data_IF_073541433246
#
_entry.id   IF_073541433246
#
_cell.length_a   1.000
_cell.length_b   1.000
_cell.length_c   1.000
_cell.angle_alpha   90.00
_cell.angle_beta   90.00
_cell.angle_gamma   90.00
#
_symmetry.space_group_name_H-M   'P 1'
#
loop_
_entity.id
_entity.type
_entity.pdbx_description
1 polymer ?
#
# COMPACT_ATOMS: atom_id res chain seq x y z
N UNK A 1 19.40 -15.76 -1.29
CA UNK A 1 19.22 -14.54 -0.36
C UNK A 1 18.06 -14.61 0.95
N UNK A 2 17.19 -14.76 0.43
CA UNK A 2 16.07 -15.18 1.57
C UNK A 2 16.18 -16.52 1.84
N UNK A 3 16.52 -17.76 1.17
CA UNK A 3 17.02 -19.26 1.65
C UNK A 3 17.96 -18.72 2.86
N UNK A 4 18.43 -17.93 2.97
CA UNK A 4 19.94 -17.60 3.86
C UNK A 4 19.17 -17.07 5.01
N UNK A 5 18.12 -15.91 5.04
CA UNK A 5 17.88 -15.49 5.75
C UNK A 5 16.49 -16.35 6.83
N UNK A 6 16.05 -17.37 5.89
CA UNK A 6 14.65 -18.03 6.83
C UNK A 6 15.78 -19.08 7.47
N UNK A 7 17.22 -19.59 6.84
CA UNK A 7 17.82 -20.36 7.22
C UNK A 7 18.27 -20.30 9.08
N UNK A 8 18.44 -18.89 9.02
CA UNK A 8 19.24 -18.00 10.35
C UNK A 8 18.26 -17.96 11.17
N UNK A 9 16.79 -17.80 10.59
CA UNK A 9 15.60 -17.56 12.00
C UNK A 9 15.12 -18.42 12.00
N UNK A 10 15.64 -19.00 13.78
CA UNK A 10 14.98 -20.31 14.30
C UNK A 10 12.95 -20.39 14.21
N UNK A 11 12.49 -19.05 13.88
CA UNK A 11 11.21 -18.56 14.09
C UNK A 11 10.45 -18.80 12.86
N UNK A 12 11.34 -18.84 11.41
CA UNK A 12 10.72 -18.94 10.49
C UNK A 12 9.28 -19.66 10.28
N UNK A 13 9.30 -20.62 10.69
CA UNK A 13 8.07 -21.78 11.02
C UNK A 13 6.56 -20.81 10.79
N UNK A 14 6.71 -20.19 12.46
CA UNK A 14 5.64 -19.33 12.37
C UNK A 14 5.71 -17.59 11.54
N UNK A 15 6.42 -17.60 10.71
CA UNK A 15 6.47 -16.11 10.00
C UNK A 15 6.25 -15.95 8.85
N UNK A 16 6.16 -15.03 8.69
CA UNK A 16 5.66 -14.62 7.16
C UNK A 16 6.42 -13.53 6.51
N UNK A 17 7.14 -13.34 5.39
CA UNK A 17 7.77 -12.61 4.77
C UNK A 17 7.92 -12.81 3.41
N UNK A 18 7.71 -11.54 2.70
CA UNK A 18 7.41 -11.08 1.85
C UNK A 18 7.87 -9.76 1.11
N UNK A 19 8.91 -9.85 -0.16
CA UNK A 19 9.35 -8.78 -0.78
C UNK A 19 9.02 -8.80 -1.92
N UNK A 20 9.39 -7.38 -2.86
CA UNK A 20 9.56 -7.48 -4.02
C UNK A 20 10.38 -6.33 -4.40
N UNK A 21 11.23 -6.55 -5.17
CA UNK A 21 11.94 -5.75 -6.08
C UNK A 21 11.93 -5.09 -7.40
N UNK A 22 12.88 -4.62 -7.99
CA UNK A 22 12.66 -4.14 -9.61
C UNK A 22 12.46 -4.92 -10.59
N UNK A 23 12.94 -6.16 -10.42
CA UNK A 23 13.03 -7.62 -11.04
C UNK A 23 11.78 -8.65 -10.71
N UNK A 24 11.78 -8.62 -9.48
CA UNK A 24 11.39 -10.29 -9.02
C UNK A 24 10.23 -9.79 -7.63
N UNK A 25 9.99 -10.76 -7.27
CA UNK A 25 9.16 -10.45 -5.78
C UNK A 25 9.07 -12.17 -5.13
N UNK A 26 9.10 -12.27 -4.08
CA UNK A 26 9.27 -13.48 -3.11
C UNK A 26 8.10 -13.39 -2.19
N UNK A 27 7.59 -14.34 -1.97
CA UNK A 27 6.72 -14.61 -0.96
C UNK A 27 7.16 -15.80 0.19
N UNK A 28 6.56 -15.77 1.49
CA UNK A 28 6.94 -17.37 2.19
C UNK A 28 6.10 -16.75 3.28
N UNK A 29 5.96 -18.26 3.48
CA UNK A 29 4.80 -18.32 4.79
C UNK A 29 5.03 -19.80 5.54
N UNK A 30 5.02 -19.62 6.66
CA UNK A 30 5.86 -20.82 7.41
C UNK A 30 4.63 -21.53 7.77
N UNK A 31 5.37 -23.16 8.22
CA UNK A 31 3.70 -24.03 8.17
C UNK A 31 3.13 -24.06 9.14
N UNK A 32 3.81 -23.46 10.54
CA UNK A 32 3.25 -23.51 11.94
C UNK A 32 2.69 -21.85 11.68
N UNK A 33 2.18 -20.94 10.38
CA UNK A 33 1.44 -19.64 11.14
C UNK A 33 0.27 -20.27 11.09
N UNK A 34 -0.69 -19.16 11.91
CA UNK A 34 -1.78 -19.40 12.34
C UNK A 34 -2.70 -20.06 11.20
N UNK A 35 -3.53 -20.69 10.96
CA UNK A 35 -4.54 -21.58 10.45
C UNK A 35 -5.35 -20.38 9.59
N UNK A 36 -5.59 -20.51 8.54
CA UNK A 36 -6.08 -19.27 7.40
C UNK A 36 -5.54 -18.50 7.05
N UNK A 37 -3.76 -19.40 6.77
CA UNK A 37 -2.88 -18.20 6.39
C UNK A 37 -2.43 -18.17 5.08
N UNK A 38 -1.82 -17.25 3.96
CA UNK A 38 -1.60 -18.16 2.69
C UNK A 38 -0.79 -16.61 2.01
N UNK A 39 -0.20 -16.54 1.01
CA UNK A 39 0.34 -16.00 0.07
C UNK A 39 0.13 -16.27 -1.18
N UNK A 40 -0.23 -14.90 -2.12
CA UNK A 40 0.29 -14.71 -3.35
C UNK A 40 1.04 -14.05 -4.09
N UNK A 41 1.73 -14.62 -5.26
CA UNK A 41 2.92 -13.82 -5.74
C UNK A 41 2.10 -13.59 -6.91
N UNK A 42 2.77 -11.99 -7.77
CA UNK A 42 2.13 -11.90 -8.81
C UNK A 42 2.63 -10.92 -9.66
N UNK A 43 2.67 -10.58 -10.61
CA UNK A 43 3.47 -9.22 -11.44
C UNK A 43 4.15 -7.93 -10.69
N UNK A 44 5.16 -8.18 -9.76
CA UNK A 44 5.38 -6.83 -9.45
C UNK A 44 4.89 -6.87 -8.02
N UNK A 45 3.66 -7.56 -7.31
CA UNK A 45 2.96 -7.60 -5.72
C UNK A 45 3.37 -9.05 -5.39
N UNK A 46 2.94 -8.90 -3.82
CA UNK A 46 2.68 -9.83 -3.24
C UNK A 46 1.70 -9.92 -2.48
N UNK A 47 0.61 -10.59 -1.45
CA UNK A 47 -0.09 -10.48 -0.59
C UNK A 47 -0.03 -11.67 0.13
N UNK A 48 -0.38 -11.06 1.22
CA UNK A 48 -0.14 -11.78 2.37
C UNK A 48 -0.95 -11.91 3.59
N UNK A 49 -1.29 -13.07 4.20
CA UNK A 49 -2.28 -13.25 5.29
C UNK A 49 -2.04 -14.00 5.96
N UNK A 50 -2.82 -13.74 7.77
CA UNK A 50 -3.09 -15.19 8.45
C UNK A 50 -3.87 -14.60 9.02
N UNK A 51 -5.09 -15.94 9.65
CA UNK A 51 -6.24 -15.53 10.41
C UNK A 51 -6.97 -14.67 9.76
N UNK A 52 -7.15 -15.16 8.49
CA UNK A 52 -7.81 -14.86 7.29
C UNK A 52 -9.23 -15.35 7.73
N UNK A 53 -10.66 -14.91 7.14
CA UNK A 53 -11.79 -16.04 6.91
C UNK A 53 -11.93 -16.95 5.90
N UNK A 54 -10.91 -16.90 4.99
CA UNK A 54 -10.53 -17.86 3.70
C UNK A 54 -9.43 -16.94 3.22
N UNK A 55 -8.89 -17.94 1.96
CA UNK A 55 -8.09 -18.13 0.50
C UNK A 55 -8.75 -17.00 -0.09
N UNK A 56 -10.28 -17.06 -0.24
CA UNK A 56 -10.57 -15.65 -1.28
C UNK A 56 -9.84 -14.72 -0.73
N UNK A 57 -10.11 -14.39 0.27
CA UNK A 57 -9.49 -12.92 1.09
C UNK A 57 -8.51 -12.74 0.27
N UNK A 58 -7.24 -13.30 0.05
CA UNK A 58 -6.33 -13.11 -0.79
C UNK A 58 -6.84 -13.10 -2.03
N UNK A 59 -7.37 -13.80 -2.56
CA UNK A 59 -7.51 -13.46 -4.19
C UNK A 59 -8.40 -12.11 -4.45
N UNK A 60 -9.61 -12.06 -4.16
CA UNK A 60 -10.02 -10.69 -4.06
C UNK A 60 -9.23 -9.25 -4.05
N UNK A 61 -8.48 -9.76 -2.77
CA UNK A 61 -6.62 -8.18 -2.85
C UNK A 61 -6.03 -8.30 -3.97
N UNK A 62 -5.66 -9.50 -4.14
CA UNK A 62 -5.06 -9.38 -5.59
C UNK A 62 -5.96 -8.92 -6.87
N UNK A 63 -6.43 -9.73 -7.09
CA UNK A 63 -8.02 -9.00 -8.01
C UNK A 63 -7.95 -7.90 -8.39
N UNK A 64 -8.03 -7.36 -7.01
CA UNK A 64 -8.58 -5.71 -6.78
C UNK A 64 -7.51 -5.08 -7.28
N UNK A 65 -6.14 -5.34 -6.63
CA UNK A 65 -4.90 -4.88 -6.75
C UNK A 65 -4.69 -4.27 -8.68
N UNK A 66 -4.76 -5.66 -9.02
CA UNK A 66 -4.62 -6.05 -10.28
C UNK A 66 -4.98 -5.66 -11.49
N UNK A 67 -6.29 -5.35 -11.08
CA UNK A 67 -7.39 -4.77 -11.99
C UNK A 67 -7.36 -2.68 -12.45
N UNK A 68 -6.16 -2.33 -11.20
CA UNK A 68 -5.63 -1.24 -11.61
C UNK A 68 -3.85 -1.07 -11.29
N UNK A 69 -3.55 -2.16 -11.43
CA UNK A 69 -2.04 -2.11 -11.62
C UNK A 69 -1.46 -1.70 -12.53
N UNK A 70 0.20 -0.50 -12.53
CA UNK A 70 0.56 -0.05 -13.96
C UNK A 70 2.20 -0.89 -13.41
N UNK A 71 2.10 -1.94 -14.62
CA UNK A 71 3.23 -2.66 -14.51
C UNK A 71 4.12 -1.96 -15.05
N UNK A 72 4.36 -0.69 -15.18
CA UNK A 72 5.41 0.18 -15.67
C UNK A 72 6.45 0.70 -14.72
N UNK A 73 7.47 0.36 -15.25
CA UNK A 73 8.80 1.31 -14.34
C UNK A 73 8.54 2.84 -13.39
N UNK A 74 7.72 3.57 -14.25
CA UNK A 74 7.25 4.81 -13.84
C UNK A 74 5.73 4.59 -13.87
N UNK A 75 5.57 5.26 -12.89
CA UNK A 75 3.67 5.35 -12.65
C UNK A 75 3.64 6.74 -12.97
N UNK A 76 2.45 6.85 -13.76
CA UNK A 76 1.92 7.82 -14.08
C UNK A 76 1.34 9.06 -12.64
N UNK A 77 0.69 8.30 -12.15
CA UNK A 77 0.18 8.97 -10.66
C UNK A 77 1.10 9.04 -9.70
N UNK A 78 2.08 9.46 -9.88
CA UNK A 78 3.07 10.26 -8.70
C UNK A 78 3.11 11.61 -8.41
N UNK A 79 3.17 12.01 -7.11
CA UNK A 79 4.22 13.66 -6.55
C UNK A 79 2.51 14.56 -7.36
N UNK A 80 3.28 15.64 -7.52
CA UNK A 80 2.42 16.57 -8.19
C UNK A 80 1.27 16.00 -8.77
N UNK A 81 1.72 15.22 -10.03
CA UNK A 81 1.04 14.75 -10.53
C UNK A 81 -0.56 14.07 -10.85
N UNK A 82 -0.37 13.84 -9.45
CA UNK A 82 -1.49 12.21 -9.19
C UNK A 82 -2.65 12.60 -8.76
N UNK A 83 -2.55 14.35 -8.44
CA UNK A 83 -3.35 15.13 -7.88
C UNK A 83 -4.39 16.19 -9.01
N UNK A 84 -3.81 16.05 -9.93
CA UNK A 84 -4.39 16.68 -11.53
C UNK A 84 -5.47 16.11 -11.55
N UNK A 85 -6.46 17.17 -12.21
CA UNK A 85 -7.70 16.74 -12.87
C UNK A 85 -7.57 15.60 -14.26
N UNK A 86 -6.40 15.31 -14.64
CA UNK A 86 -6.34 14.36 -15.67
C UNK A 86 -5.33 13.65 -15.84
N UNK A 87 -5.72 12.26 -14.70
CA UNK A 87 -5.31 11.05 -14.74
C UNK A 87 -6.03 9.86 -14.77
N UNK A 88 -5.32 9.16 -15.79
CA UNK A 88 -6.19 7.96 -16.27
C UNK A 88 -5.71 7.19 -15.16
N UNK A 89 -5.30 7.18 -13.64
CA UNK A 89 -4.89 6.28 -12.90
C UNK A 89 -5.18 6.57 -11.72
N UNK A 90 -5.82 6.10 -10.60
CA UNK A 90 -5.70 6.44 -9.10
C UNK A 90 -4.19 6.16 -8.46
N UNK A 91 -3.79 7.54 -7.58
CA UNK A 91 -2.77 6.95 -6.94
C UNK A 91 -2.06 5.99 -6.66
N UNK A 92 -1.07 5.50 -6.10
CA UNK A 92 -1.02 3.90 -6.01
C UNK A 92 -1.67 3.68 -4.39
N UNK A 93 -1.23 4.58 -3.68
CA UNK A 93 -1.81 4.75 -2.44
C UNK A 93 -3.22 4.43 -2.05
N UNK A 94 -3.89 5.24 -3.05
CA UNK A 94 -5.25 5.08 -3.47
C UNK A 94 -5.57 3.42 -3.66
N UNK A 95 -4.89 2.82 -4.84
CA UNK A 95 -5.10 1.82 -5.20
C UNK A 95 -4.67 0.46 -4.78
N UNK A 96 -3.88 0.71 -3.41
CA UNK A 96 -3.41 -0.19 -2.34
C UNK A 96 -4.81 -0.18 -1.22
N UNK A 97 -5.44 1.16 -0.84
CA UNK A 97 -6.32 0.91 -0.14
C UNK A 97 -7.72 0.58 -0.53
N UNK A 98 -7.93 0.63 -1.71
CA UNK A 98 -9.20 -0.24 -2.74
C UNK A 98 -9.05 -1.84 -2.54
N UNK A 99 -7.41 -2.41 -2.97
CA UNK A 99 -7.32 -3.58 -2.71
C UNK A 99 -7.78 -4.29 -1.44
N UNK A 100 -7.32 -3.03 -0.30
CA UNK A 100 -7.55 -3.81 0.69
C UNK A 100 -9.17 -3.94 1.44
N UNK A 101 -9.53 -3.12 1.09
CA UNK A 101 -10.71 -2.44 0.98
C UNK A 101 -11.68 -3.97 0.28
N UNK A 102 -11.34 -4.27 -0.48
CA UNK A 102 -12.16 -5.92 -1.73
C UNK A 102 -11.80 -7.06 -0.56
N UNK A 103 -10.65 -6.94 0.40
CA UNK A 103 -10.08 -8.05 0.82
C UNK A 103 -11.45 -8.34 2.45
N UNK A 104 -11.60 -7.21 2.78
CA UNK A 104 -11.71 -7.07 3.93
C UNK A 104 -13.42 -6.94 3.70
N UNK A 105 -14.18 -6.70 2.75
CA UNK A 105 -15.45 -7.23 2.05
C UNK A 105 -15.55 -8.18 1.96
N UNK A 106 -14.75 -9.09 1.57
CA UNK A 106 -14.58 -10.33 1.21
C UNK A 106 -14.44 -11.63 2.57
N UNK A 107 -14.18 -10.84 3.58
CA UNK A 107 -14.36 -11.42 4.89
C UNK A 107 -13.16 -10.98 5.88
N UNK A 108 -12.14 -10.38 5.01
CA UNK A 108 -10.78 -10.05 5.97
C UNK A 108 -10.47 -11.00 7.10
N UNK A 109 -9.94 -10.49 8.37
CA UNK A 109 -9.66 -10.87 9.37
C UNK A 109 -10.65 -11.61 10.22
N UNK A 110 -10.74 -13.06 10.62
CA UNK A 110 -11.67 -13.66 11.00
C UNK A 110 -11.92 -13.27 12.29
N UNK A 111 -11.04 -12.57 13.84
CA UNK A 111 -11.13 -12.30 14.34
C UNK A 111 -11.98 -11.11 14.93
N UNK A 112 -13.59 -11.81 14.96
CA UNK A 112 -14.80 -10.70 15.18
C UNK A 112 -15.16 -10.36 16.62
N UNK A 113 -14.22 -11.04 17.23
CA UNK A 113 -14.10 -10.26 18.95
C UNK A 113 -13.29 -9.06 19.22
N UNK A 114 -12.45 -9.21 18.25
CA UNK A 114 -11.74 -7.67 17.95
C UNK A 114 -12.39 -6.37 17.84
N UNK A 115 -13.17 -5.51 18.48
CA UNK A 115 -13.65 -4.54 17.41
C UNK A 115 -12.78 -3.23 16.87
N UNK A 116 -11.51 -3.18 17.55
CA UNK A 116 -10.39 -2.69 17.84
C UNK A 116 -9.28 -3.02 16.39
N UNK A 117 -9.13 -2.47 15.61
CA UNK A 117 -8.34 -2.92 14.16
C UNK A 117 -7.33 -1.98 13.85
N UNK A 118 -6.44 -2.04 12.59
CA UNK A 118 -5.34 -1.13 12.56
C UNK A 118 -5.37 -1.57 10.76
N UNK A 119 -4.61 -0.47 9.93
CA UNK A 119 -4.31 -0.12 8.78
C UNK A 119 -3.52 1.03 8.72
N UNK A 120 -2.72 0.46 7.53
CA UNK A 120 -1.71 1.05 6.74
C UNK A 120 -1.33 1.40 5.92
N UNK A 121 -1.14 2.33 4.92
CA UNK A 121 -0.66 2.23 3.85
C UNK A 121 0.52 3.16 3.81
N UNK A 122 1.98 2.75 3.19
CA UNK A 122 3.09 3.24 2.85
C UNK A 122 3.75 3.31 1.23
N UNK A 123 3.89 4.42 0.51
CA UNK A 123 4.25 4.13 -0.82
C UNK A 123 5.31 4.79 -0.50
N UNK A 124 6.49 4.52 -1.22
CA UNK A 124 7.73 5.12 -1.46
C UNK A 124 8.30 5.37 -2.81
N UNK A 125 9.20 6.03 -3.11
CA UNK A 125 9.57 6.60 -4.21
C UNK A 125 10.53 7.01 -4.71
N UNK A 126 11.23 6.59 -5.59
CA UNK A 126 12.56 6.57 -5.58
C UNK A 126 13.17 8.30 -6.77
N UNK A 127 12.07 8.86 -7.17
CA UNK A 127 11.53 9.90 -7.84
C UNK A 127 11.51 11.47 -6.36
N UNK A 128 12.29 12.47 -6.94
CA UNK A 128 12.84 13.78 -6.13
C UNK A 128 11.30 14.47 -6.10
N UNK A 129 10.13 14.69 -4.90
CA UNK A 129 8.89 15.85 -5.49
C UNK A 129 9.60 16.98 -4.11
N UNK A 130 9.18 18.23 -4.56
CA UNK A 130 9.33 19.48 -4.17
C UNK A 130 8.69 19.63 -2.51
N UNK A 131 7.67 18.54 -2.86
CA UNK A 131 6.44 17.69 -1.78
C UNK A 131 6.15 16.69 -1.94
N UNK A 132 6.44 15.88 -0.69
CA UNK A 132 6.21 14.86 -0.77
C UNK A 132 4.51 14.91 -0.65
N UNK A 133 3.31 13.68 -1.34
CA UNK A 133 2.17 13.72 -1.14
C UNK A 133 2.29 13.28 0.53
N UNK A 134 0.99 13.40 1.48
CA UNK A 134 0.92 13.11 2.88
C UNK A 134 0.40 11.82 3.11
N UNK A 135 -0.44 11.59 1.84
CA UNK A 135 -1.63 10.12 1.45
C UNK A 135 -0.74 9.23 1.36
N UNK A 136 0.67 9.63 1.08
CA UNK A 136 1.81 8.46 0.57
C UNK A 136 1.97 7.39 2.27
N UNK A 137 1.81 7.86 3.33
CA UNK A 137 1.97 7.41 4.88
C UNK A 137 0.98 7.46 5.59
N UNK A 138 0.18 6.64 5.84
CA UNK A 138 -1.41 6.97 6.16
C UNK A 138 -1.04 5.64 7.31
N UNK A 139 -0.95 6.15 8.62
CA UNK A 139 -1.06 4.96 9.72
C UNK A 139 -2.46 5.42 10.54
N UNK A 140 -3.39 4.44 10.64
CA UNK A 140 -4.47 4.40 11.93
C UNK A 140 -4.06 3.22 12.81
N UNK A 141 -3.12 2.77 13.69
CA UNK A 141 -3.23 2.46 14.90
C UNK A 141 -4.03 1.42 15.68
N UNK A 142 -5.66 2.69 15.64
CA UNK A 142 -6.68 1.81 16.47
C UNK A 142 -7.74 2.01 16.29
N UNK A 143 -8.73 1.72 15.63
CA UNK A 143 -10.08 2.18 14.99
C UNK A 143 -11.19 0.84 14.84
N UNK A 144 -12.36 1.48 14.68
CA UNK A 144 -13.35 0.48 14.74
C UNK A 144 -13.63 0.25 13.12
N UNK A 145 -13.38 0.87 12.30
CA UNK A 145 -13.67 1.47 10.82
C UNK A 145 -12.61 1.24 10.19
N UNK A 146 -11.40 0.46 10.05
CA UNK A 146 -10.30 0.21 9.42
C UNK A 146 -10.32 1.02 8.34
N UNK A 147 -11.22 0.73 7.39
CA UNK A 147 -11.86 0.97 5.96
C UNK A 147 -11.31 2.25 5.60
N UNK A 148 -13.23 2.50 6.32
CA UNK A 148 -14.21 3.49 6.01
C UNK A 148 -12.87 4.68 6.90
N UNK A 149 -12.62 4.89 7.64
CA UNK A 149 -10.93 5.96 8.36
C UNK A 149 -10.00 6.20 7.55
N UNK A 150 -9.44 4.84 6.96
CA UNK A 150 -8.15 5.77 6.08
C UNK A 150 -8.52 5.89 4.92
N UNK A 151 -10.05 5.50 4.52
CA UNK A 151 -10.20 6.21 2.36
C UNK A 151 -10.34 7.77 3.33
N UNK A 152 -11.24 8.03 4.57
CA UNK A 152 -11.45 9.22 4.70
C UNK A 152 -10.32 10.31 5.38
N UNK A 153 -9.29 9.63 5.75
CA UNK A 153 -7.93 10.39 5.53
C UNK A 153 -7.37 10.61 4.80
N UNK A 154 -7.08 9.37 3.66
CA UNK A 154 -6.64 9.59 2.43
C UNK A 154 -7.55 10.77 1.65
N UNK A 155 -8.79 10.88 1.76
CA UNK A 155 -9.78 11.98 0.99
C UNK A 155 -9.08 13.46 1.30
N UNK A 156 -9.19 13.44 2.89
CA UNK A 156 -8.21 14.74 3.58
C UNK A 156 -7.03 14.81 3.08
N UNK A 157 -5.98 14.40 3.35
CA UNK A 157 -4.79 14.33 3.11
C UNK A 157 -4.67 14.66 1.44
N UNK A 158 -5.66 13.88 0.65
CA UNK A 158 -5.05 14.49 -0.63
C UNK A 158 -5.77 15.79 -1.02
N UNK A 159 -7.14 15.88 -0.36
CA UNK A 159 -7.24 17.49 -0.65
C UNK A 159 -6.50 18.79 -0.16
N UNK A 160 -5.92 18.28 1.28
CA UNK A 160 -5.28 19.10 1.61
C UNK A 160 -3.79 19.60 0.62
N UNK A 161 -3.12 18.32 0.18
CA UNK A 161 -2.37 18.55 -0.89
C UNK A 161 -2.42 19.22 -2.00
N UNK A 162 -3.97 19.00 -2.82
CA UNK A 162 -4.52 19.74 -3.85
C UNK A 162 -4.37 21.19 -3.65
N UNK A 163 -5.05 21.70 -2.26
CA UNK A 163 -5.21 22.82 -2.26
C UNK A 163 -3.81 23.61 -1.62
N UNK A 164 -2.79 22.88 -1.09
CA UNK A 164 -1.29 23.63 -0.81
C UNK A 164 -0.52 23.56 -2.30
N UNK A 165 -1.02 22.76 -3.40
CA UNK A 165 0.02 22.93 -4.51
C UNK A 165 -0.73 23.95 -4.93
N UNK A 166 -2.00 24.32 -5.32
CA UNK A 166 -2.50 25.06 -5.78
C UNK A 166 -2.35 26.42 -5.22
N UNK A 167 -2.35 26.94 -4.01
CA UNK A 167 -1.82 27.72 -3.08
C UNK A 167 -0.38 28.13 -3.27
N UNK A 168 0.70 27.48 -3.58
CA UNK A 168 1.69 27.45 -3.36
C UNK A 168 2.92 27.17 -5.05
N UNK A 169 1.89 27.14 -6.19
CA UNK A 169 2.59 26.57 -7.24
C UNK A 169 3.21 27.62 -7.77
N UNK A 170 3.56 28.72 -7.37
CA UNK A 170 4.46 30.04 -7.36
C UNK A 170 5.82 29.76 -6.96
N UNK A 171 5.34 29.40 -5.61
CA UNK A 171 6.72 29.40 -4.73
C UNK A 171 7.68 28.42 -4.97
N UNK A 172 6.82 26.97 -5.44
CA UNK A 172 8.04 25.87 -5.85
C UNK A 172 8.66 25.92 -6.91
N UNK A 173 8.40 27.33 -7.81
CA UNK A 173 8.80 27.46 -9.24
C UNK A 173 10.42 28.33 -8.78
N UNK A 174 10.04 29.41 -8.01
CA UNK A 174 10.79 30.22 -7.31
C UNK A 174 12.28 29.34 -6.36
N UNK A 175 11.86 28.71 -5.63
CA UNK A 175 12.94 27.70 -4.51
C UNK A 175 13.66 26.96 -5.43
N UNK A 176 13.03 26.06 -6.86
CA UNK A 176 13.51 25.07 -8.06
C UNK A 176 14.45 26.16 -8.64
N UNK A 177 14.39 27.33 -9.01
CA UNK A 177 15.53 28.30 -9.57
C UNK A 177 16.43 28.55 -8.64
N UNK A 178 16.42 28.66 -7.67
CA UNK A 178 17.39 28.92 -6.49
C UNK A 178 18.58 27.69 -6.00
N UNK A 179 18.24 26.37 -6.56
CA UNK A 179 19.01 25.34 -6.47
C UNK A 179 19.78 25.22 -7.23
N UNK A 180 19.95 25.99 -8.55
CA UNK A 180 20.24 25.08 -9.87
C UNK A 180 21.67 26.09 -10.16
N UNK A 181 22.69 26.96 -9.19
CA UNK A 181 23.32 27.36 -9.24
C UNK A 181 25.49 26.45 -8.69
#
# INVERSE_FOLDING_TARGET
MLEALLNADEGAPQRQLHGVDGESTFAFSGEECVAEYGHREGDHYTVAGNMLTGEAVLETVAEAYEANAVHDTTDPATGPAAVTENVDTDPLAKRLIDALAAGDLEGGDKREELSVQSVAVVVETTESHTVEPPYNDLRLDATETPIADVRETYDLAEQGYRDMLAQYEGAFEADSLDTAE
#
